data_IF_780648829307
#
_entry.id   IF_780648829307
#
_cell.length_a   1.000
_cell.length_b   1.000
_cell.length_c   1.000
_cell.angle_alpha   90.00
_cell.angle_beta   90.00
_cell.angle_gamma   90.00
#
_symmetry.space_group_name_H-M   'P 1'
#
loop_
_entity.id
_entity.type
_entity.pdbx_description
1 polymer ?
#
# COMPACT_ATOMS: atom_id res chain seq x y z
N UNK A 1 6.43 19.98 -9.90
CA UNK A 1 7.55 19.94 -10.13
C UNK A 1 7.77 18.80 -10.04
N UNK A 2 8.01 18.05 -11.50
CA UNK A 2 8.99 16.73 -11.38
C UNK A 2 10.03 16.26 -11.20
N UNK A 3 10.12 15.53 -10.10
CA UNK A 3 11.51 14.83 -9.57
C UNK A 3 12.30 14.33 -11.00
N UNK A 4 13.93 14.93 -10.80
CA UNK A 4 14.97 14.48 -11.87
C UNK A 4 14.91 12.79 -11.27
N UNK A 5 15.27 11.83 -12.35
CA UNK A 5 15.09 10.11 -12.38
C UNK A 5 16.19 9.73 -12.30
N UNK A 6 17.35 10.25 -11.80
CA UNK A 6 18.13 9.60 -10.56
C UNK A 6 17.43 9.64 -9.43
N UNK A 7 16.95 11.00 -8.85
CA UNK A 7 16.23 11.27 -7.60
C UNK A 7 14.92 9.77 -7.40
N UNK A 8 14.51 10.01 -8.50
CA UNK A 8 13.17 9.01 -8.59
C UNK A 8 13.55 7.71 -8.26
N UNK A 9 14.75 6.99 -8.81
CA UNK A 9 15.40 5.91 -8.32
C UNK A 9 15.90 5.95 -7.05
N UNK A 10 16.82 6.53 -6.47
CA UNK A 10 16.87 6.70 -5.39
C UNK A 10 15.97 6.42 -3.79
N UNK A 11 14.95 7.28 -4.28
CA UNK A 11 13.85 7.42 -3.38
C UNK A 11 12.93 5.60 -3.26
N UNK A 12 13.05 5.29 -4.52
CA UNK A 12 12.48 4.09 -5.20
C UNK A 12 12.88 2.71 -4.54
N UNK A 13 14.38 3.15 -4.35
CA UNK A 13 15.17 2.00 -4.11
C UNK A 13 15.32 1.96 -2.62
N UNK A 14 14.97 2.92 -2.03
CA UNK A 14 14.67 2.92 -0.38
C UNK A 14 13.35 2.40 0.18
N UNK A 15 12.37 2.63 -0.51
CA UNK A 15 11.24 2.49 -0.22
C UNK A 15 11.03 0.75 -0.50
N UNK A 16 11.38 -0.11 -1.68
CA UNK A 16 11.43 -1.03 -1.79
C UNK A 16 12.01 -1.85 -1.07
N UNK A 17 13.48 -1.40 -0.50
CA UNK A 17 13.91 -2.30 0.94
C UNK A 17 13.06 -2.31 2.20
N UNK A 18 13.02 -1.37 2.20
CA UNK A 18 11.59 -0.63 3.80
C UNK A 18 10.31 -2.12 3.69
N UNK A 19 10.14 -1.67 2.23
CA UNK A 19 9.00 -2.45 2.39
C UNK A 19 9.52 -4.21 2.28
N UNK A 20 10.53 -4.61 1.67
CA UNK A 20 11.28 -5.65 1.41
C UNK A 20 11.13 -6.37 2.91
N UNK A 21 11.49 -5.44 3.84
CA UNK A 21 12.01 -5.53 5.38
C UNK A 21 11.14 -5.18 6.09
N UNK A 22 10.01 -4.73 6.21
CA UNK A 22 8.62 -4.33 6.69
C UNK A 22 7.96 -6.01 6.43
N UNK A 23 7.88 -6.60 4.96
CA UNK A 23 6.93 -7.92 4.72
C UNK A 23 7.59 -9.24 4.94
N UNK A 24 8.84 -8.99 5.00
CA UNK A 24 9.68 -10.10 6.08
C UNK A 24 9.32 -10.16 7.51
N UNK A 25 9.45 -9.50 8.12
CA UNK A 25 8.78 -8.91 9.77
C UNK A 25 7.32 -9.56 9.74
N UNK A 26 6.55 -8.77 8.84
CA UNK A 26 5.24 -9.49 9.12
C UNK A 26 4.93 -10.54 9.01
N UNK A 27 5.47 -11.33 7.61
CA UNK A 27 5.53 -12.51 7.46
C UNK A 27 5.94 -13.64 8.69
N UNK A 28 6.66 -13.25 9.76
CA UNK A 28 7.20 -13.69 10.81
C UNK A 28 6.63 -13.52 11.60
N UNK A 29 5.35 -12.92 11.81
CA UNK A 29 4.00 -12.87 12.96
C UNK A 29 3.39 -14.25 12.53
N UNK A 30 2.84 -15.30 13.77
CA UNK A 30 2.11 -16.32 13.34
C UNK A 30 0.89 -15.96 12.61
N UNK A 31 0.19 -16.56 11.83
CA UNK A 31 -0.40 -16.49 10.71
C UNK A 31 -0.35 -15.90 9.86
N UNK A 32 1.18 -14.87 9.19
CA UNK A 32 1.36 -14.07 8.78
C UNK A 32 2.02 -14.32 7.53
N UNK A 33 2.45 -15.70 7.06
CA UNK A 33 3.02 -15.86 6.24
C UNK A 33 1.74 -16.08 4.74
N UNK A 34 0.71 -15.41 5.34
CA UNK A 34 0.27 -15.41 3.80
C UNK A 34 0.21 -14.43 3.19
N UNK A 35 0.80 -13.71 3.81
CA UNK A 35 0.88 -11.69 2.93
C UNK A 35 1.66 -11.97 2.08
N UNK A 36 1.53 -11.94 0.56
CA UNK A 36 2.26 -11.70 -0.96
C UNK A 36 2.45 -10.55 -1.01
N UNK A 37 2.38 -9.39 -0.64
CA UNK A 37 2.83 -8.22 -1.15
C UNK A 37 2.52 -7.23 -0.64
N UNK A 38 3.59 -5.88 -0.56
CA UNK A 38 3.59 -4.82 0.19
C UNK A 38 3.93 -3.43 -0.89
N UNK A 39 3.16 -2.83 -0.82
CA UNK A 39 2.91 -1.81 -1.40
C UNK A 39 2.85 -0.59 -1.36
N UNK A 40 3.26 0.61 -1.40
CA UNK A 40 3.29 2.09 -1.03
C UNK A 40 2.75 2.87 -2.95
N UNK A 41 1.92 3.49 -2.41
CA UNK A 41 1.63 4.61 -3.82
C UNK A 41 1.89 6.17 -3.12
N UNK A 42 2.00 6.89 -3.77
CA UNK A 42 1.75 8.56 -3.56
C UNK A 42 0.42 8.93 -3.93
N UNK A 43 -0.36 9.60 -2.83
CA UNK A 43 -1.13 10.85 -3.56
C UNK A 43 -0.66 12.06 -3.68
N UNK A 44 -0.91 12.98 -4.94
CA UNK A 44 -0.98 13.73 -4.93
C UNK A 44 -2.47 14.97 -5.32
N UNK A 45 -2.40 15.48 -4.28
CA UNK A 45 -3.53 15.99 -3.75
C UNK A 45 -3.82 17.08 -5.19
N UNK A 46 -3.60 17.83 -5.86
CA UNK A 46 -3.82 19.09 -6.58
C UNK A 46 -4.04 18.39 -7.70
N UNK A 47 -4.18 16.92 -8.40
CA UNK A 47 -4.26 16.58 -9.48
C UNK A 47 -5.02 15.26 -9.21
N UNK A 48 -5.90 14.98 -7.65
CA UNK A 48 -6.36 13.89 -6.82
C UNK A 48 -5.58 12.84 -7.55
N UNK A 49 -4.68 12.41 -8.01
CA UNK A 49 -3.75 11.17 -8.64
C UNK A 49 -3.05 10.23 -7.48
N UNK A 50 -3.33 9.01 -6.98
CA UNK A 50 -2.77 8.02 -7.08
C UNK A 50 -1.75 7.23 -7.82
N UNK A 51 -0.41 7.46 -7.43
CA UNK A 51 0.73 6.74 -8.09
C UNK A 51 1.54 5.79 -7.30
N UNK A 52 1.39 4.11 -8.04
CA UNK A 52 2.47 3.22 -7.64
C UNK A 52 3.82 3.79 -7.40
N UNK A 53 4.62 3.79 -6.30
CA UNK A 53 5.92 3.96 -6.24
C UNK A 53 7.05 3.34 -6.05
N UNK A 54 6.76 2.11 -5.12
CA UNK A 54 7.58 1.35 -4.90
C UNK A 54 6.57 -0.33 -4.22
N UNK A 55 7.26 -1.48 -4.35
CA UNK A 55 6.37 -2.39 -3.88
C UNK A 55 7.57 -3.85 -3.63
N UNK A 56 7.35 -4.76 -2.54
CA UNK A 56 8.17 -5.65 -2.56
C UNK A 56 6.96 -7.10 -2.14
N UNK A 57 7.50 -8.62 -2.52
CA UNK A 57 7.22 -9.54 -2.28
C UNK A 57 6.50 -9.69 -4.47
N UNK A 58 5.23 -10.22 -4.58
CA UNK A 58 4.72 -10.73 -5.96
C UNK A 58 4.38 -9.74 -6.62
N UNK A 59 4.91 -9.61 -7.91
CA UNK A 59 4.91 -8.85 -8.75
C UNK A 59 3.27 -8.87 -9.66
N UNK A 60 2.85 -7.51 -9.70
CA UNK A 60 1.52 -7.20 -10.64
C UNK A 60 1.94 -6.30 -11.31
N UNK A 61 1.93 -6.19 -12.76
CA UNK A 61 2.53 -5.14 -13.85
C UNK A 61 1.47 -4.31 -14.03
N UNK A 62 0.09 -4.44 -13.68
CA UNK A 62 -0.27 -3.13 -13.55
C UNK A 62 -0.35 -2.66 -12.58
N UNK A 63 -0.52 -2.91 -10.80
CA UNK A 63 -0.38 -2.12 -10.16
C UNK A 63 0.80 -1.85 -9.82
N UNK A 64 2.16 -2.49 -10.29
CA UNK A 64 3.51 -2.06 -9.94
C UNK A 64 3.66 -0.05 -10.79
N UNK A 65 2.69 -0.17 -11.48
CA UNK A 65 2.96 1.00 -12.80
C UNK A 65 1.56 2.26 -13.01
N UNK A 66 0.80 1.00 -12.08
CA UNK A 66 -0.74 2.12 -11.20
C UNK A 66 -0.19 3.89 -11.61
N UNK A 67 -0.84 4.36 -12.10
CA UNK A 67 -1.16 5.94 -12.27
C UNK A 67 -2.90 6.18 -12.36
N UNK A 68 -3.78 6.39 -11.28
CA UNK A 68 -4.77 6.68 -11.85
C UNK A 68 -5.44 7.76 -11.08
N UNK A 69 -6.57 8.75 -11.25
CA UNK A 69 -7.31 9.44 -10.62
C UNK A 69 -8.12 8.74 -9.46
N UNK A 70 -8.16 9.57 -8.24
CA UNK A 70 -8.67 8.40 -7.06
C UNK A 70 -9.80 8.23 -6.78
N UNK A 71 -10.55 8.96 -7.50
CA UNK A 71 -12.09 8.55 -8.20
C UNK A 71 -12.31 7.28 -8.62
N UNK A 72 -11.03 6.69 -9.39
CA UNK A 72 -10.72 5.54 -10.23
C UNK A 72 -10.79 4.31 -8.50
N UNK A 73 -10.43 4.51 -7.31
CA UNK A 73 -9.99 4.23 -6.30
C UNK A 73 -11.08 4.49 -5.46
N UNK A 74 -12.48 4.21 -5.63
CA UNK A 74 -13.44 4.66 -4.23
C UNK A 74 -13.18 4.30 -3.16
N UNK A 75 -12.71 2.83 -3.26
CA UNK A 75 -12.11 2.51 -1.98
C UNK A 75 -11.33 3.15 -0.67
N UNK A 76 -10.32 3.91 -1.26
CA UNK A 76 -9.24 4.79 -0.77
C UNK A 76 -9.53 5.71 -0.07
N UNK A 77 -10.81 6.43 -0.18
CA UNK A 77 -11.79 7.70 0.33
C UNK A 77 -11.88 7.61 2.24
N UNK A 78 -11.33 5.98 2.61
CA UNK A 78 -11.57 6.23 3.95
C UNK A 78 -10.69 7.38 4.87
N UNK A 79 -12.09 7.81 5.39
CA UNK A 79 -11.70 9.01 6.07
C UNK A 79 -10.19 9.28 6.87
N UNK A 80 -8.86 9.80 6.48
CA UNK A 80 -7.66 10.44 6.57
C UNK A 80 -7.51 10.71 7.99
N UNK A 81 -8.13 10.78 8.33
CA UNK A 81 -7.96 11.20 10.28
C UNK A 81 -8.39 10.33 11.11
N UNK A 82 -8.97 8.93 11.19
CA UNK A 82 -8.80 8.58 11.73
C UNK A 82 -8.11 7.15 12.41
N UNK A 83 -6.82 7.16 11.84
CA UNK A 83 -5.77 5.94 12.05
C UNK A 83 -6.69 4.73 11.75
N UNK A 84 -7.48 4.36 11.20
CA UNK A 84 -7.89 3.13 11.07
C UNK A 84 -8.03 2.58 9.60
N UNK A 85 -7.19 0.93 10.04
CA UNK A 85 -6.93 0.39 8.45
C UNK A 85 -8.57 0.35 7.81
N UNK A 86 -8.44 -0.01 6.36
CA UNK A 86 -9.70 -0.53 5.72
C UNK A 86 -9.15 -1.93 5.18
N UNK A 87 -10.12 -2.86 5.27
CA UNK A 87 -9.69 -4.34 5.01
C UNK A 87 -10.92 -4.79 4.12
N UNK A 88 -10.57 -5.18 2.89
CA UNK A 88 -11.19 -6.42 2.04
C UNK A 88 -10.65 -7.29 2.65
N UNK A 89 -11.77 -8.20 2.96
CA UNK A 89 -11.79 -9.62 3.32
C UNK A 89 -11.93 -10.72 2.14
N UNK A 90 -12.54 -10.30 0.92
CA UNK A 90 -12.25 -10.63 -0.04
C UNK A 90 -12.43 -10.08 -1.65
N UNK A 91 -11.41 -9.91 -2.20
CA UNK A 91 -11.52 -8.91 -3.54
C UNK A 91 -12.31 -9.68 -4.40
N UNK A 92 -12.96 -10.40 -4.34
CA UNK A 92 -13.64 -11.30 -5.67
C UNK A 92 -14.96 -10.84 -4.86
N UNK A 93 -15.42 -10.68 -3.89
CA UNK A 93 -16.60 -9.88 -3.26
C UNK A 93 -16.84 -8.22 -3.50
N UNK A 94 -16.26 -7.57 -4.39
CA UNK A 94 -15.84 -6.13 -4.91
C UNK A 94 -16.85 -5.33 -5.41
N UNK A 95 -17.49 -6.38 -6.57
CA UNK A 95 -18.36 -6.03 -7.55
C UNK A 95 -18.06 -5.78 -8.92
N UNK A 96 -18.65 -5.38 -9.88
CA UNK A 96 -18.24 -5.43 -11.28
C UNK A 96 -17.60 -3.77 -11.35
N UNK A 97 -17.93 -2.88 -10.94
CA UNK A 97 -17.87 -1.32 -10.92
C UNK A 97 -16.30 -0.81 -10.79
N UNK A 98 -15.28 -2.02 -10.58
CA UNK A 98 -13.60 -2.15 -10.07
C UNK A 98 -12.94 -2.51 -11.30
N UNK A 99 -13.39 -3.03 -12.87
CA UNK A 99 -12.99 -3.91 -13.70
C UNK A 99 -11.43 -3.76 -13.53
N UNK A 100 -10.25 -3.11 -13.68
CA UNK A 100 -9.44 -2.64 -14.04
C UNK A 100 -8.36 -3.09 -12.95
N UNK A 101 -8.50 -2.69 -11.61
CA UNK A 101 -7.95 -2.87 -10.71
C UNK A 101 -7.95 -3.84 -9.75
N UNK A 102 -9.61 -4.53 -10.01
CA UNK A 102 -9.69 -5.65 -8.79
C UNK A 102 -9.09 -7.20 -9.69
N UNK A 103 -9.40 -6.81 -11.61
CA UNK A 103 -9.25 -7.96 -11.96
C UNK A 103 -7.68 -7.94 -11.81
N UNK A 104 -6.51 -7.05 -11.76
CA UNK A 104 -5.36 -7.13 -11.49
C UNK A 104 -4.78 -7.77 -10.24
N UNK A 105 -5.77 -7.36 -9.48
CA UNK A 105 -5.36 -8.17 -8.14
C UNK A 105 -5.62 -9.82 -8.04
N UNK A 106 -7.07 -10.03 -8.74
CA UNK A 106 -7.26 -11.31 -8.60
C UNK A 106 -6.07 -12.16 -9.88
N UNK A 107 -5.84 -11.50 -11.00
CA UNK A 107 -4.78 -12.46 -11.75
C UNK A 107 -3.57 -12.23 -10.92
N UNK A 108 -2.98 -11.55 -10.40
CA UNK A 108 -2.12 -11.73 -9.56
C UNK A 108 -2.25 -13.06 -8.21
N UNK A 109 -3.25 -13.59 -8.25
CA UNK A 109 -4.00 -14.49 -6.93
C UNK A 109 -3.58 -13.65 -5.76
N UNK A 110 -4.08 -12.47 -5.46
CA UNK A 110 -4.70 -11.84 -4.40
C UNK A 110 -5.76 -11.64 -4.55
N UNK A 111 -6.57 -11.80 -2.58
CA UNK A 111 -7.85 -12.50 -2.48
C UNK A 111 -8.24 -11.42 -1.39
N UNK A 112 -7.15 -10.71 -0.65
CA UNK A 112 -7.64 -9.51 0.34
C UNK A 112 -6.48 -8.97 0.79
N UNK A 113 -7.07 -7.65 0.63
CA UNK A 113 -5.82 -6.24 1.23
C UNK A 113 -6.32 -5.51 2.75
N UNK A 114 -5.61 -5.13 3.07
CA UNK A 114 -5.10 -4.57 4.41
C UNK A 114 -4.71 -3.26 3.55
N UNK A 115 -5.66 -1.90 3.53
CA UNK A 115 -5.06 -0.49 3.39
C UNK A 115 -4.98 0.41 4.71
N UNK A 116 -3.36 1.11 4.54
CA UNK A 116 -3.46 2.27 5.47
C UNK A 116 -3.13 3.72 5.31
N UNK A 117 -4.00 4.82 5.10
CA UNK A 117 -3.11 5.59 4.84
C UNK A 117 -2.07 5.95 5.25
N UNK A 118 -0.82 6.54 4.84
CA UNK A 118 0.73 7.44 4.83
C UNK A 118 -0.07 8.53 5.45
N UNK A 119 0.16 9.10 6.82
CA UNK A 119 0.20 10.72 6.94
C UNK A 119 1.32 11.23 6.17
N UNK A 120 1.03 12.41 5.53
CA UNK A 120 2.11 13.63 4.70
C UNK A 120 2.28 14.75 5.31
N UNK A 121 2.56 15.64 5.04
CA UNK A 121 2.68 17.18 5.93
C UNK A 121 1.90 17.47 6.31
N UNK A 122 1.06 17.81 5.15
CA UNK A 122 -0.59 18.61 5.76
C UNK A 122 -1.54 17.48 5.46
N UNK A 123 -1.56 16.44 4.86
CA UNK A 123 -2.81 15.99 4.67
C UNK A 123 -2.43 14.07 4.60
N UNK A 124 -2.97 13.26 3.50
CA UNK A 124 -2.32 11.78 3.05
C UNK A 124 -1.24 12.39 2.10
N UNK A 125 -0.16 11.61 2.53
CA UNK A 125 0.83 11.60 1.43
C UNK A 125 0.51 10.30 0.87
N UNK A 126 0.23 9.34 1.14
CA UNK A 126 -0.30 7.92 0.27
C UNK A 126 -1.15 6.84 1.00
N UNK A 127 -0.54 5.63 0.75
CA UNK A 127 -1.75 4.83 0.91
C UNK A 127 -0.58 3.43 0.73
N UNK A 128 -0.81 2.94 2.16
CA UNK A 128 0.04 1.10 2.17
C UNK A 128 -1.10 0.66 2.03
N UNK A 129 -0.15 -0.61 1.42
CA UNK A 129 -1.37 -2.00 1.11
C UNK A 129 -0.54 -3.13 1.06
N UNK A 130 -1.64 -3.97 2.21
CA UNK A 130 -0.59 -5.39 2.39
C UNK A 130 -1.70 -6.46 1.89
N UNK A 131 -1.05 -7.00 1.36
CA UNK A 131 -1.74 -8.10 0.30
C UNK A 131 -1.85 -9.28 1.05
N UNK A 132 -2.73 -10.21 0.83
CA UNK A 132 -2.64 -11.59 1.03
C UNK A 132 -3.39 -12.78 -0.01
N UNK A 133 -2.92 -13.91 -0.13
CA UNK A 133 -3.46 -14.58 -1.25
C UNK A 133 -4.76 -15.42 -0.63
N UNK A 134 -4.94 -15.06 0.01
CA UNK A 134 -6.15 -15.66 0.99
C UNK A 134 -6.97 -15.19 1.45
N UNK A 135 -8.85 -15.35 1.27
CA UNK A 135 -9.86 -14.16 2.00
C UNK A 135 -9.87 -14.68 3.26
N UNK A 136 -9.93 -13.41 3.96
CA UNK A 136 -10.28 -13.19 5.79
C UNK A 136 -9.05 -13.47 6.14
N UNK A 137 -7.90 -13.22 5.52
CA UNK A 137 -6.59 -13.39 6.47
C UNK A 137 -6.35 -12.54 7.09
N UNK A 138 -6.83 -11.47 6.88
CA UNK A 138 -7.11 -9.97 7.80
C UNK A 138 -7.82 -10.46 9.25
N UNK A 139 -7.56 -11.04 10.17
CA UNK A 139 -8.63 -11.53 11.17
C UNK A 139 -8.04 -10.58 12.22
N UNK A 140 -9.02 -10.28 13.43
CA UNK A 140 -8.63 -9.71 14.77
C UNK A 140 -7.54 -9.94 14.81
N UNK A 141 -7.22 -10.97 15.38
CA UNK A 141 -6.29 -11.64 16.13
C UNK A 141 -4.61 -11.23 15.41
N UNK A 142 -5.08 -11.63 14.04
CA UNK A 142 -3.75 -11.38 13.38
C UNK A 142 -3.58 -9.88 12.90
N UNK A 143 -4.39 -8.89 13.14
CA UNK A 143 -4.34 -7.75 13.16
C UNK A 143 -3.54 -6.76 14.31
N UNK A 144 -3.89 -7.73 15.18
CA UNK A 144 -3.66 -7.19 16.56
C UNK A 144 -2.25 -7.78 16.74
N UNK A 145 -1.77 -8.62 16.00
CA UNK A 145 -0.13 -9.33 16.15
C UNK A 145 0.19 -8.98 15.27
N UNK A 146 0.11 -8.03 13.72
CA UNK A 146 0.58 -7.19 13.31
C UNK A 146 1.04 -6.21 13.16
N UNK A 147 0.26 -5.07 14.16
CA UNK A 147 0.15 -3.95 14.79
C UNK A 147 1.33 -3.51 14.81
N UNK A 148 2.10 -3.82 15.93
CA UNK A 148 3.39 -2.99 16.24
C UNK A 148 4.10 -2.65 15.08
N UNK A 149 4.58 -3.97 14.52
CA UNK A 149 5.15 -3.97 13.02
C UNK A 149 4.78 -2.72 12.01
N UNK A 150 3.05 -3.02 11.79
CA UNK A 150 2.83 -2.25 11.07
C UNK A 150 2.89 -0.70 10.85
N UNK A 151 2.93 -0.13 12.56
CA UNK A 151 2.87 0.77 13.16
C UNK A 151 4.01 1.06 12.49
N UNK A 152 5.23 0.78 13.05
CA UNK A 152 6.60 1.01 12.60
C UNK A 152 7.05 1.22 11.05
N UNK A 153 6.18 -0.13 9.96
CA UNK A 153 6.53 0.53 8.70
C UNK A 153 5.81 1.83 8.42
N UNK A 154 4.63 2.40 8.69
CA UNK A 154 4.15 3.00 8.52
C UNK A 154 4.16 4.54 8.59
N UNK A 155 5.11 4.83 10.10
CA UNK A 155 6.09 5.65 10.82
C UNK A 155 7.32 5.73 9.77
N UNK A 156 7.89 4.24 9.22
CA UNK A 156 9.18 4.64 8.29
C UNK A 156 8.75 5.18 6.81
N UNK A 157 8.01 4.86 6.26
CA UNK A 157 7.15 5.21 5.04
C UNK A 157 6.76 6.86 5.07
N UNK A 158 6.19 6.97 6.39
CA UNK A 158 5.80 9.02 6.29
C UNK A 158 6.99 9.63 6.24
N UNK A 159 8.54 8.80 6.98
CA UNK A 159 9.63 9.40 6.94
C UNK A 159 10.40 9.87 5.56
N UNK A 160 9.89 8.77 5.00
CA UNK A 160 11.02 8.72 3.52
C UNK A 160 9.70 9.38 2.52
N UNK A 161 8.70 9.59 2.72
CA UNK A 161 7.68 10.31 1.75
C UNK A 161 7.63 11.67 2.15
N UNK A 162 7.90 12.07 3.47
CA UNK A 162 7.84 13.49 3.57
C UNK A 162 9.70 13.78 3.40
N UNK A 163 10.59 13.36 3.30
CA UNK A 163 11.88 13.41 3.49
C UNK A 163 11.98 14.54 2.36
N UNK A 164 12.42 15.61 2.52
CA UNK A 164 13.13 17.13 1.73
C UNK A 164 13.74 16.46 0.66
N UNK A 165 13.60 16.82 -0.49
CA UNK A 165 14.18 16.75 -1.62
C UNK A 165 15.86 17.57 -1.51
N UNK A 166 16.89 16.95 -0.75
CA UNK A 166 17.77 18.18 -0.69
C UNK A 166 18.58 18.25 -2.41
N UNK A 167 18.50 19.77 -2.63
CA UNK A 167 19.15 19.75 -4.00
C UNK A 167 20.28 18.92 -4.21
#
# INVERSE_FOLDING_TARGET
>A
MRMPAAKESGVRNRLSWLLEMSLRRLRAVPGGDCMVRAAVVNYHPPTESVRSIAFAGRACPYLDRLNLPLSDLPGLDFGTRSGRYRIIHDIAQVGDNRARHVQALLEAGIRSSLTAAVPGLHEVGGFFFLNAEQPGAFTPDLQAAIRPRLDETLTLLRRELNRPITK
#
